data_IF_201956615772
#
_entry.id   IF_201956615772
#
_cell.length_a   1.000
_cell.length_b   1.000
_cell.length_c   1.000
_cell.angle_alpha   90.00
_cell.angle_beta   90.00
_cell.angle_gamma   90.00
#
_symmetry.space_group_name_H-M   'P 1'
#
loop_
_entity.id
_entity.type
_entity.pdbx_description
1 polymer ?
#
# COMPACT_ATOMS: atom_id res chain seq x y z
N UNK A 1 15.22 17.62 -9.37
CA UNK A 1 14.32 18.54 -8.92
C UNK A 1 13.71 17.02 -8.14
N UNK A 2 13.46 17.10 -7.13
CA UNK A 2 12.52 16.44 -5.69
C UNK A 2 10.89 16.93 -5.63
N UNK A 3 10.05 15.91 -5.93
CA UNK A 3 9.01 16.46 -5.36
C UNK A 3 8.47 16.55 -4.17
N UNK A 4 8.01 17.63 -3.32
CA UNK A 4 7.70 17.86 -1.93
C UNK A 4 6.52 17.78 -1.58
N UNK A 5 5.93 16.93 -0.78
CA UNK A 5 4.82 17.46 -0.21
C UNK A 5 4.00 15.72 -0.43
N UNK A 6 2.43 15.63 0.26
CA UNK A 6 1.93 14.71 0.23
C UNK A 6 1.52 14.09 -1.12
N UNK A 7 1.66 12.84 -1.63
CA UNK A 7 1.55 12.05 -2.69
C UNK A 7 1.57 10.39 -2.53
N UNK A 8 0.96 10.07 -3.85
CA UNK A 8 1.25 8.79 -4.04
C UNK A 8 1.14 8.98 -5.94
N UNK A 9 1.56 8.08 -6.30
CA UNK A 9 1.44 8.62 -7.70
C UNK A 9 2.21 7.08 -8.54
N UNK A 10 0.76 6.92 -9.25
CA UNK A 10 1.60 5.35 -10.37
C UNK A 10 1.78 5.84 -11.48
N UNK A 11 2.63 5.16 -12.54
CA UNK A 11 2.86 5.70 -13.72
C UNK A 11 3.48 4.25 -14.13
N UNK A 12 3.06 4.11 -15.99
CA UNK A 12 3.61 3.24 -17.02
C UNK A 12 4.29 3.83 -18.00
N UNK A 13 5.33 3.31 -18.04
CA UNK A 13 6.01 3.69 -19.00
C UNK A 13 5.74 2.71 -20.47
N UNK A 14 5.46 3.26 -21.57
CA UNK A 14 5.32 2.67 -22.70
C UNK A 14 6.95 1.33 -23.06
N UNK A 15 6.21 0.46 -23.56
CA UNK A 15 7.31 -0.57 -24.11
C UNK A 15 7.80 -1.08 -22.60
N UNK A 16 7.38 -1.27 -21.16
CA UNK A 16 7.70 -1.70 -20.38
C UNK A 16 6.36 -2.69 -19.50
N UNK A 17 6.40 -3.73 -19.47
CA UNK A 17 5.42 -4.81 -18.76
C UNK A 17 5.35 -4.60 -16.78
N UNK A 18 5.25 -3.00 -16.58
CA UNK A 18 5.49 -2.69 -15.54
C UNK A 18 4.80 -1.99 -15.38
N UNK A 19 4.14 -1.50 -13.69
CA UNK A 19 3.63 -0.19 -13.26
C UNK A 19 4.97 0.17 -12.10
N UNK A 20 5.49 1.91 -11.98
CA UNK A 20 5.89 1.89 -11.10
C UNK A 20 5.08 2.65 -10.08
N UNK A 21 5.11 2.83 -8.91
CA UNK A 21 4.72 4.36 -7.77
C UNK A 21 5.08 4.69 -6.84
N UNK A 22 5.27 5.40 -6.36
CA UNK A 22 5.90 6.02 -4.87
C UNK A 22 4.90 6.66 -4.12
N UNK A 23 5.05 6.75 -3.09
CA UNK A 23 4.42 6.94 -1.95
C UNK A 23 5.35 7.87 -0.81
N UNK A 24 4.38 9.34 -0.66
CA UNK A 24 4.46 9.40 0.39
C UNK A 24 3.47 10.31 1.22
N UNK A 25 3.33 10.18 2.77
CA UNK A 25 2.07 10.76 3.39
C UNK A 25 0.58 10.35 2.65
N UNK A 26 0.92 10.00 1.61
CA UNK A 26 -0.84 9.40 1.02
C UNK A 26 -0.70 8.01 1.01
N UNK A 27 -2.08 7.51 1.28
CA UNK A 27 -2.15 5.95 1.42
C UNK A 27 -2.16 5.27 0.26
N UNK A 28 -1.03 4.18 0.06
CA UNK A 28 -0.80 3.59 -1.40
C UNK A 28 -0.33 2.14 -1.07
N UNK A 29 -1.19 0.55 -1.35
CA UNK A 29 -1.40 -0.37 -1.26
C UNK A 29 -1.10 -1.47 -2.14
N UNK A 30 -0.32 -2.37 -2.15
CA UNK A 30 -0.36 -3.24 -2.97
C UNK A 30 -1.15 -4.67 -2.91
N UNK A 31 -2.26 -4.97 -3.56
CA UNK A 31 -2.97 -6.50 -4.16
C UNK A 31 -2.22 -7.16 -4.50
N UNK A 32 -2.35 -8.79 -4.14
CA UNK A 32 -1.17 -9.65 -4.48
C UNK A 32 -1.79 -10.91 -4.42
N UNK A 33 -2.18 -11.33 -6.29
CA UNK A 33 -2.68 -12.62 -6.35
C UNK A 33 -1.44 -13.73 -7.02
N UNK A 34 -1.87 -14.60 -7.06
CA UNK A 34 -0.95 -15.71 -7.80
C UNK A 34 -0.85 -15.21 -9.46
N UNK A 35 -1.21 -14.45 -10.21
CA UNK A 35 -1.60 -14.35 -11.83
C UNK A 35 -1.41 -12.86 -11.79
N UNK A 36 -1.69 -12.06 -10.82
CA UNK A 36 -2.08 -10.69 -11.12
C UNK A 36 -2.16 -9.71 -9.67
N UNK A 37 -1.38 -8.82 -10.49
CA UNK A 37 -1.20 -7.20 -8.76
C UNK A 37 -1.93 -6.00 -9.31
N UNK A 38 -2.45 -5.21 -8.30
CA UNK A 38 -3.31 -4.17 -7.38
C UNK A 38 -2.72 -3.59 -6.67
N UNK A 39 -2.73 -1.95 -7.32
CA UNK A 39 -2.06 -1.07 -6.61
C UNK A 39 -3.43 0.10 -6.32
N UNK A 40 -4.02 0.77 -5.05
CA UNK A 40 -4.77 1.20 -4.81
C UNK A 40 -4.17 2.37 -3.89
N UNK A 41 -5.15 3.47 -3.09
CA UNK A 41 -5.43 4.12 -1.98
C UNK A 41 -5.69 3.28 -0.86
N UNK A 42 -7.04 1.77 -0.92
CA UNK A 42 -7.18 1.15 0.06
C UNK A 42 -7.32 0.03 -0.49
N UNK A 43 -7.90 -0.97 0.44
CA UNK A 43 -7.72 -2.33 0.31
C UNK A 43 -9.37 -2.81 -0.51
N UNK A 44 -10.58 -2.08 -0.02
CA UNK A 44 -11.58 -2.64 -0.25
C UNK A 44 -11.80 -2.43 -2.22
N UNK A 45 -10.71 -1.65 -2.94
CA UNK A 45 -10.69 -1.74 -3.87
C UNK A 45 -10.52 -3.00 -4.90
N UNK A 46 -9.93 -3.56 -4.42
CA UNK A 46 -9.27 -5.00 -4.86
C UNK A 46 -9.45 -6.44 -4.09
N UNK A 47 -10.22 -6.15 -3.19
CA UNK A 47 -10.74 -7.11 -2.23
C UNK A 47 -11.44 -8.10 -2.89
N UNK A 48 -12.30 -7.80 -3.53
CA UNK A 48 -13.00 -8.85 -4.33
C UNK A 48 -12.11 -10.33 -5.27
N UNK A 49 -10.44 -9.61 -5.62
CA UNK A 49 -9.81 -10.54 -6.47
C UNK A 49 -8.71 -10.94 -5.26
N UNK A 50 -8.36 -10.17 -4.09
CA UNK A 50 -7.41 -10.25 -3.14
C UNK A 50 -7.32 -10.46 -1.90
N UNK A 51 -7.28 -10.88 -0.60
CA UNK A 51 -7.20 -10.85 0.61
C UNK A 51 -5.74 -10.59 0.64
N UNK A 52 -4.53 -10.65 0.08
CA UNK A 52 -3.21 -10.53 0.28
C UNK A 52 -2.80 -9.27 0.06
N UNK A 53 -2.31 -8.31 1.22
CA UNK A 53 -2.09 -6.97 1.00
C UNK A 53 -0.51 -6.75 1.50
N UNK A 54 -0.04 -6.05 1.01
CA UNK A 54 1.32 -5.32 1.48
C UNK A 54 1.33 -3.93 1.36
N UNK A 55 1.38 -3.09 2.65
CA UNK A 55 1.23 -2.03 2.48
C UNK A 55 2.76 -0.99 2.42
N UNK A 56 2.74 -0.19 1.58
CA UNK A 56 3.83 1.02 1.51
C UNK A 56 4.16 1.39 2.74
N UNK A 57 5.06 1.94 2.55
CA UNK A 57 5.73 2.86 3.53
C UNK A 57 6.09 4.56 3.18
N UNK A 58 5.94 5.71 3.74
CA UNK A 58 6.67 7.08 3.38
C UNK A 58 8.18 6.57 2.83
N UNK A 59 8.08 6.96 1.30
CA UNK A 59 9.59 6.97 0.86
C UNK A 59 9.61 5.45 -0.20
N UNK A 60 9.02 4.61 -0.21
CA UNK A 60 8.82 3.69 -0.92
C UNK A 60 8.52 3.88 -2.64
N UNK A 61 8.86 3.10 -3.16
CA UNK A 61 9.06 3.04 -4.91
C UNK A 61 8.42 1.51 -5.10
N UNK A 62 7.76 1.37 -5.51
CA UNK A 62 7.44 0.33 -6.37
C UNK A 62 7.40 -0.15 -7.63
N UNK A 63 8.14 -1.35 -8.05
CA UNK A 63 7.69 -1.45 -9.19
C UNK A 63 7.03 -3.16 -9.06
N UNK A 64 5.75 -2.49 -9.66
CA UNK A 64 5.11 -3.87 -10.22
C UNK A 64 4.48 -4.57 -11.53
N UNK A 65 5.20 -5.86 -11.37
CA UNK A 65 4.85 -6.54 -12.53
C UNK A 65 4.03 -7.85 -12.32
N UNK A 66 3.23 -8.63 -13.64
CA UNK A 66 2.19 -9.43 -13.32
C UNK A 66 2.80 -10.65 -12.55
N UNK A 67 4.26 -10.57 -12.59
CA UNK A 67 4.96 -11.99 -11.68
C UNK A 67 5.14 -11.61 -10.39
N UNK A 68 4.94 -10.07 -9.77
CA UNK A 68 5.16 -9.73 -8.28
C UNK A 68 5.31 -8.80 -8.64
N UNK A 69 6.00 -8.04 -7.59
CA UNK A 69 6.31 -6.42 -6.95
C UNK A 69 7.41 -6.47 -6.38
N UNK A 70 8.45 -5.58 -6.22
CA UNK A 70 9.06 -4.92 -5.77
C UNK A 70 9.51 -4.11 -4.96
N UNK A 71 10.06 -3.59 -4.16
CA UNK A 71 10.25 -2.41 -3.05
C UNK A 71 11.57 -1.73 -3.13
N UNK A 72 11.61 -0.56 -3.24
CA UNK A 72 13.25 0.37 -2.78
C UNK A 72 12.44 1.18 -1.89
N UNK A 73 13.38 2.02 -1.14
CA UNK A 73 13.67 3.23 -0.87
C UNK A 73 13.75 4.78 -1.64
N UNK A 74 13.70 5.52 -1.32
CA UNK A 74 14.30 6.92 -2.33
C UNK A 74 15.63 6.54 -3.11
N UNK A 75 16.87 5.63 -2.27
CA UNK A 75 18.08 5.67 -2.54
C UNK A 75 17.98 4.56 -3.95
N UNK A 76 16.75 3.64 -4.16
CA UNK A 76 17.19 2.60 -4.99
C UNK A 76 17.20 1.18 -3.95
N UNK A 77 17.35 1.09 -2.77
CA UNK A 77 17.79 0.33 -2.21
C UNK A 77 16.53 -0.80 -1.66
N UNK A 78 16.61 -1.84 -1.95
CA UNK A 78 15.27 -3.25 -1.89
C UNK A 78 14.98 -2.88 -0.61
N UNK A 79 13.84 -3.03 -0.54
CA UNK A 79 12.82 -2.88 1.17
C UNK A 79 11.97 -4.01 1.32
N UNK A 80 12.09 -4.69 2.32
CA UNK A 80 10.71 -5.76 2.53
C UNK A 80 9.51 -5.34 3.43
N UNK A 81 8.84 -5.81 2.19
CA UNK A 81 7.33 -5.24 2.91
C UNK A 81 6.20 -6.51 2.92
N UNK A 82 6.19 -7.12 4.20
CA UNK A 82 5.49 -8.40 4.18
C UNK A 82 3.89 -8.29 3.71
N UNK A 83 3.56 -9.17 3.34
CA UNK A 83 2.70 -9.40 2.36
C UNK A 83 1.37 -10.28 3.34
N UNK A 84 0.31 -9.39 4.21
CA UNK A 84 -0.39 -10.32 4.80
C UNK A 84 -2.34 -10.07 4.69
N UNK A 85 -2.68 -11.11 4.97
CA UNK A 85 -3.91 -11.44 4.56
C UNK A 85 -5.19 -10.96 5.25
N UNK A 86 -5.82 -9.93 4.50
CA UNK A 86 -6.74 -9.26 5.20
C UNK A 86 -8.07 -9.94 5.76
N UNK A 87 -8.59 -10.39 7.05
CA UNK A 87 -10.02 -10.99 7.34
C UNK A 87 -10.73 -10.26 7.07
N UNK A 88 -11.63 -10.00 6.02
CA UNK A 88 -12.83 -8.69 5.51
C UNK A 88 -14.19 -9.72 5.55
N UNK A 89 -14.75 -9.72 6.16
CA UNK A 89 -16.60 -9.82 5.84
C UNK A 89 -17.19 -9.09 4.63
N UNK A 90 -17.95 -9.60 4.14
CA UNK A 90 -18.50 -8.90 3.00
C UNK A 90 -19.80 -8.15 3.65
N UNK A 91 -20.22 -8.32 4.66
CA UNK A 91 -21.41 -7.57 5.54
C UNK A 91 -20.79 -6.11 5.98
N UNK A 92 -19.02 -5.66 5.84
CA UNK A 92 -18.56 -4.98 6.21
C UNK A 92 -18.75 -3.60 5.55
N UNK A 93 -18.83 -4.21 4.10
CA UNK A 93 -19.56 -3.23 2.66
C UNK A 93 -20.46 -1.83 2.79
N UNK A 94 -21.06 -1.85 4.10
CA UNK A 94 -22.11 -0.84 4.04
C UNK A 94 -22.18 0.27 5.04
N UNK A 95 -20.86 0.44 5.38
CA UNK A 95 -19.97 1.71 6.48
C UNK A 95 -18.72 1.86 5.74
N UNK A 96 -18.63 2.71 5.26
CA UNK A 96 -17.44 3.41 4.51
C UNK A 96 -16.37 2.70 5.42
N UNK A 97 -15.32 1.93 4.75
CA UNK A 97 -14.19 0.88 5.16
C UNK A 97 -13.43 1.68 6.19
N UNK A 98 -13.73 2.87 6.78
CA UNK A 98 -12.79 4.05 7.35
C UNK A 98 -12.41 3.27 9.11
N UNK A 99 -13.40 2.60 9.45
CA UNK A 99 -13.68 1.41 10.88
C UNK A 99 -11.99 1.06 10.83
N UNK A 100 -11.74 0.41 10.28
CA UNK A 100 -10.65 -1.28 10.67
C UNK A 100 -9.45 -0.30 10.68
N UNK A 101 -9.05 0.31 9.73
CA UNK A 101 -8.09 0.92 9.36
C UNK A 101 -7.97 2.04 10.71
N UNK A 102 -9.01 2.84 10.84
CA UNK A 102 -8.57 3.89 12.25
C UNK A 102 -8.03 3.38 13.13
N UNK A 103 -8.89 1.94 13.70
CA UNK A 103 -8.59 0.84 14.62
C UNK A 103 -7.45 0.62 14.45
N UNK A 104 -6.47 0.41 13.40
CA UNK A 104 -4.93 -0.12 13.36
C UNK A 104 -4.09 1.56 14.04
N UNK A 105 -4.75 2.62 13.16
CA UNK A 105 -3.59 3.36 12.94
C UNK A 105 -3.88 4.52 14.90
N UNK A 106 -5.08 3.75 15.68
CA UNK A 106 -4.96 3.82 16.93
C UNK A 106 -4.21 3.05 17.90
N UNK A 107 -4.30 1.45 17.67
CA UNK A 107 -3.23 0.60 17.71
C UNK A 107 -2.01 0.73 17.52
N UNK A 108 -1.33 1.34 16.60
CA UNK A 108 -0.01 1.65 16.54
C UNK A 108 0.18 3.10 17.20
N UNK A 109 -0.27 4.00 17.90
CA UNK A 109 -0.27 4.91 18.91
C UNK A 109 -0.02 3.90 19.84
N UNK A 110 0.89 3.47 20.53
CA UNK A 110 1.41 3.49 21.84
C UNK A 110 2.98 4.54 22.75
N UNK A 111 2.18 5.08 22.70
CA UNK A 111 3.28 5.96 23.84
C UNK A 111 4.14 7.63 23.23
N UNK A 112 3.32 8.39 22.53
CA UNK A 112 3.78 9.95 22.41
C UNK A 112 3.63 10.73 23.59
N UNK A 113 2.49 10.42 24.44
CA UNK A 113 1.98 11.42 25.16
C UNK A 113 2.07 10.38 27.26
N UNK A 114 3.28 10.52 27.08
CA UNK A 114 3.90 10.16 28.82
C UNK A 114 5.52 10.93 28.86
N UNK A 115 5.90 12.12 29.31
CA UNK A 115 6.26 12.63 30.09
C UNK A 115 7.15 14.14 29.63
N UNK A 116 6.41 14.77 30.34
CA UNK A 116 6.73 16.09 30.83
C UNK A 116 6.35 17.30 30.19
#
# INVERSE_FOLDING_TARGET
>A
DRIEGSYAVAAVIGGREAVYAARNDSPLVVGASDSTQYLASDVPAFLEFTDRVAYLEDGDVVRVTPSGFTVTDERGERVHRATETVDWDPQDTGKGGYDHYMLKEINEQPTALGRS
#
